data_IF_823053709795
#
_entry.id   IF_823053709795
#
_cell.length_a   1.000
_cell.length_b   1.000
_cell.length_c   1.000
_cell.angle_alpha   90.00
_cell.angle_beta   90.00
_cell.angle_gamma   90.00
#
_symmetry.space_group_name_H-M   'P 1'
#
loop_
_entity.id
_entity.type
_entity.pdbx_description
1 polymer ?
#
# COMPACT_ATOMS: atom_id res chain seq x y z
N UNK A 1 -7.13 17.39 5.78
CA UNK A 1 -8.60 16.61 6.26
C UNK A 1 -8.71 15.84 5.34
N UNK A 2 -8.82 15.63 4.21
CA UNK A 2 -9.63 14.12 3.41
C UNK A 2 -8.78 13.02 4.29
N UNK A 3 -6.98 12.91 3.66
CA UNK A 3 -6.96 11.64 4.64
C UNK A 3 -7.06 11.31 6.18
N UNK A 4 -7.04 12.28 6.89
CA UNK A 4 -8.20 12.27 8.15
C UNK A 4 -9.40 12.01 8.32
N UNK A 5 -10.33 12.14 7.47
CA UNK A 5 -11.78 11.66 7.00
C UNK A 5 -11.69 10.47 6.39
N UNK A 6 -11.21 9.83 6.02
CA UNK A 6 -10.51 8.53 5.22
C UNK A 6 -10.13 7.49 6.30
N UNK A 7 -9.13 8.16 7.51
CA UNK A 7 -8.58 7.41 9.02
C UNK A 7 -9.72 7.14 9.46
N UNK A 8 -10.21 7.94 9.70
CA UNK A 8 -12.14 7.89 10.94
C UNK A 8 -12.87 7.20 10.16
N UNK A 9 -12.87 7.28 8.87
CA UNK A 9 -13.70 6.30 8.31
C UNK A 9 -13.69 4.76 8.43
N UNK A 10 -12.37 4.88 8.18
CA UNK A 10 -12.05 3.16 8.31
C UNK A 10 -11.45 2.64 10.07
N UNK A 11 -12.33 3.67 10.80
CA UNK A 11 -12.12 3.47 12.21
C UNK A 11 -11.11 3.34 13.24
N UNK A 12 -10.18 4.37 12.36
CA UNK A 12 -8.86 5.29 13.34
C UNK A 12 -9.44 5.55 14.31
N UNK A 13 -8.26 5.35 15.48
CA UNK A 13 -8.67 6.46 17.12
C UNK A 13 -8.05 7.71 17.10
N UNK A 14 -8.93 8.63 17.19
CA UNK A 14 -8.00 10.00 17.14
C UNK A 14 -7.29 10.12 18.59
N UNK A 15 -6.51 10.82 18.63
CA UNK A 15 -5.67 10.79 20.47
C UNK A 15 -5.49 12.38 20.54
N UNK A 16 -4.87 13.35 19.01
CA UNK A 16 -4.83 15.04 18.77
C UNK A 16 -5.05 15.45 17.68
N UNK A 17 -6.07 16.37 17.92
CA UNK A 17 -5.62 17.03 16.38
C UNK A 17 -4.24 18.35 16.69
N UNK A 18 -3.46 19.28 15.69
CA UNK A 18 -2.76 20.05 15.86
C UNK A 18 -3.01 20.70 14.50
N UNK A 19 -3.33 21.86 14.45
CA UNK A 19 -3.93 22.91 13.20
C UNK A 19 -3.78 24.26 13.47
N UNK A 20 -3.73 25.08 12.45
CA UNK A 20 -3.29 26.80 12.20
C UNK A 20 -4.90 26.91 13.03
N UNK A 21 -5.05 27.78 13.57
CA UNK A 21 -6.12 28.51 14.17
C UNK A 21 -6.87 28.70 13.79
N UNK A 22 -6.58 29.37 12.34
CA UNK A 22 -8.06 29.72 10.71
C UNK A 22 -8.90 28.34 10.85
N UNK A 23 -7.97 27.41 11.12
CA UNK A 23 -9.07 26.16 10.62
C UNK A 23 -9.91 25.24 11.65
N UNK A 24 -9.91 25.97 12.75
CA UNK A 24 -11.40 25.44 13.62
C UNK A 24 -12.46 25.85 13.57
N UNK A 25 -12.36 27.33 12.30
CA UNK A 25 -13.79 28.32 11.74
C UNK A 25 -14.03 27.90 10.59
N UNK A 26 -13.10 26.25 9.66
CA UNK A 26 -12.80 26.52 8.07
C UNK A 26 -12.81 24.67 8.39
N UNK A 27 -11.96 24.36 7.22
CA UNK A 27 -12.06 22.49 6.74
C UNK A 27 -11.89 21.79 8.40
N UNK A 28 -11.07 22.40 9.54
CA UNK A 28 -11.00 21.82 10.81
C UNK A 28 -12.50 21.40 11.78
N UNK A 29 -13.39 22.60 11.35
CA UNK A 29 -14.79 22.08 12.01
C UNK A 29 -14.83 20.91 12.27
N UNK A 30 -15.77 20.22 11.43
CA UNK A 30 -15.78 18.57 10.86
C UNK A 30 -15.20 17.56 11.68
N UNK A 31 -13.89 18.41 10.92
CA UNK A 31 -12.90 16.73 11.90
C UNK A 31 -12.61 16.98 13.65
N UNK A 32 -12.76 18.16 14.10
CA UNK A 32 -13.05 18.19 15.54
C UNK A 32 -14.79 17.80 15.94
N UNK A 33 -15.36 17.90 15.12
CA UNK A 33 -16.65 17.40 15.88
C UNK A 33 -16.30 15.64 15.79
N UNK A 34 -16.00 15.19 14.07
CA UNK A 34 -15.99 13.86 14.49
C UNK A 34 -14.87 13.31 15.05
N UNK A 35 -13.78 14.10 15.65
CA UNK A 35 -12.56 13.25 16.32
C UNK A 35 -13.15 13.58 17.88
N UNK A 36 -14.70 13.76 18.36
CA UNK A 36 -14.95 14.08 19.37
C UNK A 36 -13.98 14.63 20.69
N UNK A 37 -13.91 14.08 21.71
CA UNK A 37 -13.35 15.09 22.70
C UNK A 37 -11.70 14.38 23.02
N UNK A 38 -11.36 14.39 21.87
CA UNK A 38 -9.72 14.48 21.70
C UNK A 38 -9.15 16.14 21.99
N UNK A 39 -7.73 16.17 22.48
CA UNK A 39 -7.14 16.96 22.90
C UNK A 39 -7.17 18.13 21.38
N UNK A 40 -7.22 19.11 21.54
CA UNK A 40 -7.25 20.04 20.15
C UNK A 40 -5.91 21.12 20.41
N UNK A 41 -5.07 21.24 19.73
CA UNK A 41 -3.48 22.04 19.44
C UNK A 41 -3.83 23.02 18.64
N UNK A 42 -3.99 24.28 18.90
CA UNK A 42 -3.54 25.30 17.78
C UNK A 42 -2.70 26.38 18.16
N UNK A 43 -1.74 26.84 16.91
CA UNK A 43 -1.21 27.84 16.78
C UNK A 43 -1.06 28.76 15.63
N UNK A 44 -0.21 29.44 15.16
CA UNK A 44 -0.04 30.16 14.42
C UNK A 44 1.24 29.55 12.84
N UNK A 45 1.23 29.64 11.95
CA UNK A 45 1.74 29.01 11.16
C UNK A 45 3.33 28.62 11.40
N UNK A 46 3.58 29.59 11.82
CA UNK A 46 5.10 29.79 12.18
C UNK A 46 5.66 28.86 13.64
N UNK A 47 4.75 29.03 14.20
CA UNK A 47 4.85 27.92 15.60
C UNK A 47 4.96 26.73 15.07
N UNK A 48 3.50 26.59 14.48
CA UNK A 48 3.33 25.16 13.77
C UNK A 48 4.62 24.54 13.11
N UNK A 49 5.50 25.41 12.21
CA UNK A 49 6.38 25.33 10.80
C UNK A 49 7.71 24.74 11.86
N UNK A 50 7.92 25.45 13.35
CA UNK A 50 8.69 25.47 14.66
C UNK A 50 8.51 24.20 15.32
N UNK A 51 7.33 23.60 15.65
CA UNK A 51 7.12 22.37 15.81
C UNK A 51 7.13 20.85 15.21
N UNK A 52 6.89 21.11 13.67
CA UNK A 52 7.13 20.12 12.78
C UNK A 52 8.42 20.18 12.31
N UNK A 53 8.80 21.15 12.31
CA UNK A 53 10.38 21.11 11.57
C UNK A 53 9.87 20.97 9.68
N UNK A 54 8.74 21.55 9.37
CA UNK A 54 8.29 21.72 8.09
C UNK A 54 6.82 22.74 8.17
N UNK A 55 6.64 23.20 7.10
CA UNK A 55 5.29 24.29 6.92
C UNK A 55 4.01 22.97 6.40
N UNK A 56 3.27 23.48 7.04
CA UNK A 56 1.70 22.49 6.79
C UNK A 56 0.68 22.93 6.17
N UNK A 57 1.38 22.63 5.07
CA UNK A 57 0.76 23.11 3.90
C UNK A 57 -1.37 22.93 3.69
N UNK A 58 -1.34 21.84 4.49
CA UNK A 58 -3.21 22.02 4.42
C UNK A 58 -3.53 22.23 6.05
N UNK A 59 -2.59 22.90 6.62
CA UNK A 59 -2.89 22.75 8.09
C UNK A 59 -3.18 22.36 9.25
N UNK A 60 -3.72 21.00 9.08
CA UNK A 60 -3.95 19.74 10.00
C UNK A 60 -3.09 18.54 10.22
N UNK A 61 -3.19 18.54 11.32
CA UNK A 61 -2.60 16.89 11.31
C UNK A 61 -3.41 16.49 12.79
N UNK A 62 -3.27 15.43 12.52
CA UNK A 62 -4.23 14.21 13.40
C UNK A 62 -2.93 12.94 14.43
N UNK A 63 -2.90 13.28 15.12
CA UNK A 63 -2.22 11.45 16.03
C UNK A 63 -3.04 10.70 15.94
N UNK A 64 -2.93 9.19 15.29
CA UNK A 64 -4.04 8.20 15.87
C UNK A 64 -3.42 6.97 16.04
N UNK A 65 -4.33 6.51 17.02
CA UNK A 65 -3.20 4.90 16.90
C UNK A 65 -3.44 4.45 16.35
N UNK A 66 -2.38 3.34 16.07
CA UNK A 66 -2.56 2.69 14.81
C UNK A 66 -3.41 1.21 14.79
N UNK A 67 -4.43 0.90 13.98
CA UNK A 67 -5.30 0.06 14.20
C UNK A 67 -4.38 -1.11 14.03
N UNK A 68 -5.26 -2.04 14.72
CA UNK A 68 -5.31 -3.53 14.49
C UNK A 68 -5.28 -4.06 13.19
N UNK A 69 -4.40 -4.42 12.33
CA UNK A 69 -4.55 -5.29 11.27
C UNK A 69 -4.93 -6.54 11.16
N UNK A 70 -5.92 -7.16 10.37
CA UNK A 70 -6.12 -8.49 10.43
C UNK A 70 -5.44 -9.68 10.12
N UNK A 71 -5.18 -10.67 10.17
CA UNK A 71 -4.70 -11.84 10.15
C UNK A 71 -4.51 -11.88 8.35
N UNK A 72 -3.59 -12.75 7.94
CA UNK A 72 -3.39 -12.77 6.42
C UNK A 72 -4.48 -13.79 6.39
N UNK A 73 -5.23 -14.85 6.77
CA UNK A 73 -6.05 -15.54 6.45
C UNK A 73 -7.33 -14.82 6.46
N UNK A 74 -7.85 -14.12 7.55
CA UNK A 74 -8.54 -13.30 7.60
C UNK A 74 -8.96 -12.52 5.94
N UNK A 75 -8.18 -11.72 5.95
CA UNK A 75 -8.12 -11.04 4.52
C UNK A 75 -7.95 -11.69 3.41
N UNK A 76 -7.17 -12.79 3.10
CA UNK A 76 -7.13 -13.22 2.16
C UNK A 76 -8.58 -14.76 2.05
N UNK A 77 -9.63 -14.58 2.86
CA UNK A 77 -10.74 -15.56 2.79
C UNK A 77 -11.29 -15.34 1.80
N UNK A 78 -11.45 -14.08 1.25
CA UNK A 78 -12.75 -13.94 0.23
C UNK A 78 -11.87 -13.32 -0.85
N UNK A 79 -10.57 -12.51 -0.91
CA UNK A 79 -9.62 -11.89 -1.76
C UNK A 79 -9.59 -12.86 -2.81
N UNK A 80 -9.60 -12.30 -4.40
CA UNK A 80 -9.47 -13.00 -5.46
C UNK A 80 -7.94 -12.61 -6.46
N UNK A 81 -7.81 -11.15 -5.64
CA UNK A 81 -6.23 -10.38 -6.52
C UNK A 81 -5.53 -9.38 -5.04
N UNK A 82 -4.79 -9.99 -5.01
CA UNK A 82 -3.93 -9.75 -3.89
C UNK A 82 -2.30 -9.10 -4.54
N UNK A 83 -1.95 -7.93 -4.11
CA UNK A 83 -0.39 -7.47 -4.64
C UNK A 83 0.49 -7.76 -3.17
N UNK A 84 1.59 -8.04 -3.45
CA UNK A 84 2.63 -8.88 -2.76
C UNK A 84 3.80 -7.89 -3.01
N UNK A 85 4.06 -6.76 -2.07
CA UNK A 85 4.90 -6.15 -2.23
C UNK A 85 6.38 -6.23 -1.47
N UNK A 86 7.37 -6.78 -2.12
CA UNK A 86 9.03 -7.15 -1.47
C UNK A 86 9.63 -6.36 -1.31
N UNK A 87 10.26 -6.04 0.16
CA UNK A 87 11.08 -4.98 -0.04
C UNK A 87 11.19 -3.39 0.00
N UNK A 88 10.14 -3.09 -0.49
CA UNK A 88 9.92 -1.61 -1.08
C UNK A 88 10.00 -0.80 -0.02
N UNK A 89 11.26 0.26 -0.13
CA UNK A 89 11.43 0.82 1.17
C UNK A 89 10.98 2.07 1.17
N UNK A 90 10.69 3.09 -0.35
CA UNK A 90 10.83 4.19 -0.60
C UNK A 90 9.03 4.47 -0.47
N UNK A 91 8.91 5.01 0.98
CA UNK A 91 7.37 5.29 0.96
C UNK A 91 6.60 6.00 -0.26
N UNK A 92 7.37 7.04 -0.76
CA UNK A 92 6.28 7.20 -2.09
C UNK A 92 5.86 6.12 -2.97
N UNK A 93 7.05 5.40 -3.19
CA UNK A 93 6.31 4.07 -4.13
C UNK A 93 4.95 3.11 -3.24
N UNK A 94 5.45 2.80 -2.13
CA UNK A 94 3.94 2.01 -1.25
C UNK A 94 3.03 3.06 -1.23
N UNK A 95 3.50 4.14 -1.15
CA UNK A 95 2.38 5.11 -1.15
C UNK A 95 1.50 5.17 -2.23
N UNK A 96 1.94 5.19 -3.06
CA UNK A 96 1.27 5.24 -5.06
C UNK A 96 0.58 3.81 -5.28
N UNK A 97 1.38 2.60 -4.80
CA UNK A 97 1.13 1.44 -4.99
C UNK A 97 -0.12 0.97 -4.23
N UNK A 98 -0.63 1.55 -3.01
CA UNK A 98 -1.33 1.24 -2.10
C UNK A 98 -2.64 2.24 -2.96
N UNK A 99 -2.67 3.41 -3.59
CA UNK A 99 -3.41 3.89 -4.39
C UNK A 99 -4.11 3.70 -5.66
N UNK A 100 -3.06 3.00 -6.21
CA UNK A 100 -3.36 2.29 -7.68
C UNK A 100 -3.85 0.76 -7.12
N UNK A 101 -3.65 -0.21 -5.99
CA UNK A 101 -4.35 -1.09 -5.64
C UNK A 101 -5.62 -1.04 -5.10
N UNK A 102 -6.47 -0.05 -4.31
CA UNK A 102 -7.18 0.82 -3.99
C UNK A 102 -8.68 0.86 -5.11
N UNK A 103 -7.76 1.76 -6.38
CA UNK A 103 -8.37 2.47 -7.91
C UNK A 103 -8.80 0.76 -8.14
N UNK A 104 -7.98 0.35 -9.10
CA UNK A 104 -8.34 -0.91 -9.75
C UNK A 104 -8.47 -2.38 -9.33
N UNK A 105 -9.37 -1.99 -8.51
CA UNK A 105 -9.94 -3.43 -8.07
C UNK A 105 -8.91 -4.37 -7.40
N UNK A 106 -8.10 -4.33 -6.42
CA UNK A 106 -7.22 -5.36 -5.40
C UNK A 106 -7.84 -5.57 -4.63
N UNK A 107 -8.27 -6.25 -4.05
CA UNK A 107 -9.15 -6.94 -2.95
C UNK A 107 -8.02 -6.66 -1.46
N UNK A 108 -6.89 -7.14 -1.69
CA UNK A 108 -5.69 -6.66 -0.42
C UNK A 108 -4.65 -6.29 -0.51
N UNK A 109 -3.66 -5.75 0.18
CA UNK A 109 -2.36 -5.43 -0.09
C UNK A 109 -1.64 -6.34 1.21
N UNK A 110 -0.59 -7.38 0.66
CA UNK A 110 0.08 -8.00 1.69
C UNK A 110 1.94 -7.38 1.61
N UNK A 111 2.24 -7.24 2.90
CA UNK A 111 3.55 -6.18 2.76
C UNK A 111 4.11 -6.84 3.60
N UNK A 112 5.37 -7.23 2.85
CA UNK A 112 6.71 -8.34 3.41
C UNK A 112 7.36 -7.40 4.62
N UNK A 113 8.09 -8.17 5.29
CA UNK A 113 8.35 -7.14 6.47
C UNK A 113 10.20 -6.21 6.37
N UNK A 114 10.14 -6.42 5.15
CA UNK A 114 11.98 -5.47 4.56
C UNK A 114 11.11 -4.39 4.03
N UNK A 115 9.79 -4.06 3.65
CA UNK A 115 9.18 -3.07 3.31
C UNK A 115 9.36 -1.37 4.18
N UNK A 116 9.52 -0.99 3.90
CA UNK A 116 8.52 0.65 4.89
C UNK A 116 7.22 0.34 5.23
N UNK A 117 6.74 0.89 6.17
CA UNK A 117 5.89 0.88 7.22
C UNK A 117 5.02 1.83 6.41
N UNK A 118 3.50 1.20 5.67
CA UNK A 118 2.84 1.96 4.96
C UNK A 118 1.70 3.14 5.65
N UNK A 119 1.82 2.95 6.98
CA UNK A 119 1.78 3.94 7.63
C UNK A 119 2.33 4.96 8.37
N UNK A 120 3.29 5.27 7.57
CA UNK A 120 4.33 6.16 7.79
C UNK A 120 3.93 7.36 7.05
N UNK A 121 3.89 8.28 7.34
CA UNK A 121 3.47 9.74 6.84
C UNK A 121 3.19 10.03 5.58
N UNK A 122 4.69 10.00 5.04
CA UNK A 122 4.65 10.15 3.77
C UNK A 122 4.11 9.33 2.65
N UNK A 123 4.05 7.93 3.01
CA UNK A 123 3.22 6.89 2.31
C UNK A 123 1.47 6.98 2.37
N UNK A 124 1.28 7.25 3.74
CA UNK A 124 -0.31 7.76 4.14
C UNK A 124 -0.67 9.30 3.01
N UNK A 125 0.31 10.36 3.00
CA UNK A 125 0.13 11.49 2.10
C UNK A 125 0.41 11.11 0.60
N UNK A 126 0.93 10.42 0.12
CA UNK A 126 1.24 9.83 -1.43
C UNK A 126 0.15 8.89 -1.78
N UNK A 127 -0.67 8.11 -1.09
CA UNK A 127 -1.93 7.19 -1.44
C UNK A 127 -3.12 8.31 -1.23
N UNK A 128 -2.97 9.32 -0.73
CA UNK A 128 -3.98 10.58 -0.47
C UNK A 128 -5.22 9.78 0.36
N UNK A 129 -4.49 8.96 1.08
CA UNK A 129 -5.22 8.38 2.51
C UNK A 129 -5.79 6.75 1.85
N UNK A 130 -6.29 6.56 0.53
CA UNK A 130 -7.05 5.37 -0.03
C UNK A 130 -6.03 4.06 0.75
N UNK A 131 -5.13 4.28 1.38
CA UNK A 131 -4.43 2.96 2.13
C UNK A 131 -5.06 2.69 3.25
N UNK A 132 -6.29 3.73 3.89
CA UNK A 132 -7.53 3.24 4.65
C UNK A 132 -8.64 2.79 3.95
N UNK A 133 -8.64 2.88 2.86
CA UNK A 133 -10.34 2.02 1.71
C UNK A 133 -9.04 0.84 1.37
N UNK A 134 -7.99 0.39 1.52
CA UNK A 134 -7.74 -0.89 1.23
C UNK A 134 -7.55 -1.67 2.03
N UNK A 135 -7.98 -3.50 2.43
CA UNK A 135 -7.80 -3.97 3.37
C UNK A 135 -6.16 -4.28 3.21
N UNK A 136 -4.89 -3.89 4.20
CA UNK A 136 -3.87 -4.94 4.09
C UNK A 136 -3.56 -5.77 5.22
N UNK A 137 -2.06 -6.06 5.29
CA UNK A 137 -1.30 -6.55 6.19
C UNK A 137 -0.04 -6.97 6.27
N UNK A 138 0.90 -7.16 7.53
CA UNK A 138 2.14 -8.17 6.63
C UNK A 138 2.25 -9.23 6.61
N UNK A 139 2.67 -9.19 5.95
CA UNK A 139 3.36 -10.91 5.68
C UNK A 139 4.44 -11.51 6.44
N UNK A 140 3.92 -11.61 7.58
CA UNK A 140 4.95 -12.25 8.65
C UNK A 140 5.51 -10.52 9.15
N UNK A 141 6.29 -11.14 10.12
CA UNK A 141 6.69 -10.33 11.37
C UNK A 141 8.39 -10.20 11.47
N UNK A 142 9.26 -10.73 10.88
CA UNK A 142 10.59 -10.47 10.87
C UNK A 142 10.67 -11.17 9.20
N UNK A 143 12.25 -10.80 8.59
CA UNK A 143 12.43 -10.92 7.47
C UNK A 143 12.74 -12.57 7.21
N UNK A 144 12.90 -13.30 8.22
CA UNK A 144 13.10 -14.84 7.98
C UNK A 144 11.86 -15.49 7.42
N UNK A 145 10.20 -15.21 7.71
CA UNK A 145 9.08 -15.50 7.20
C UNK A 145 8.95 -14.98 5.44
N UNK A 146 10.13 -14.94 4.72
CA UNK A 146 10.03 -14.88 3.38
C UNK A 146 11.43 -15.07 3.03
N UNK A 147 10.94 -15.56 1.67
CA UNK A 147 9.74 -15.81 0.85
C UNK A 147 9.18 -16.75 1.31
N UNK A 148 9.90 -18.11 1.30
CA UNK A 148 9.92 -19.34 1.63
C UNK A 148 8.43 -19.71 2.53
N UNK A 149 8.11 -19.21 3.89
CA UNK A 149 6.83 -19.42 4.54
C UNK A 149 5.80 -18.31 3.53
N UNK A 150 6.20 -17.52 3.69
CA UNK A 150 5.08 -16.71 3.04
C UNK A 150 4.65 -16.89 1.82
N UNK A 151 5.20 -16.98 0.41
CA UNK A 151 4.64 -17.82 -0.54
C UNK A 151 4.01 -19.43 -0.32
N UNK A 152 4.43 -20.01 0.85
CA UNK A 152 3.62 -21.41 1.17
C UNK A 152 2.15 -20.96 1.78
N UNK A 153 2.00 -20.22 2.57
CA UNK A 153 1.02 -19.65 3.05
C UNK A 153 -0.15 -19.24 2.34
N UNK A 154 0.64 -18.72 1.09
CA UNK A 154 -0.41 -17.95 -0.02
C UNK A 154 -0.60 -19.11 -1.17
N UNK A 155 -0.10 -20.11 -1.19
CA UNK A 155 -0.35 -21.17 -2.07
C UNK A 155 -1.47 -22.20 -1.56
N UNK A 156 -1.57 -22.34 0.23
CA UNK A 156 -2.24 -23.08 1.24
C UNK A 156 -3.49 -22.20 1.24
N UNK A 157 -4.09 -20.68 0.93
CA UNK A 157 -5.14 -20.14 0.63
C UNK A 157 -5.58 -20.30 -0.15
N UNK A 158 -4.75 -20.94 -1.75
CA UNK A 158 -5.22 -21.14 -2.38
C UNK A 158 -4.51 -19.87 -3.70
N UNK A 159 -3.91 -19.45 -3.75
CA UNK A 159 -2.97 -18.24 -4.69
C UNK A 159 -2.30 -18.74 -5.58
N UNK A 160 -2.45 -18.72 -6.88
CA UNK A 160 -1.43 -18.69 -7.68
C UNK A 160 -0.34 -17.58 -7.29
N UNK A 161 1.02 -17.90 -7.92
CA UNK A 161 1.55 -16.67 -7.76
C UNK A 161 2.47 -16.11 -8.79
N UNK A 162 2.64 -14.42 -8.67
CA UNK A 162 2.62 -14.35 -10.33
C UNK A 162 4.22 -13.26 -10.02
N UNK A 163 4.97 -13.41 -10.12
CA UNK A 163 6.14 -12.62 -10.08
C UNK A 163 6.64 -11.73 -10.75
N UNK A 164 6.23 -10.23 -10.78
CA UNK A 164 6.35 -9.46 -11.51
C UNK A 164 8.22 -8.99 -11.99
N UNK A 165 8.90 -9.37 -12.95
CA UNK A 165 10.10 -9.65 -12.94
C UNK A 165 10.68 -9.88 -14.91
N UNK A 166 11.52 -9.03 -14.72
CA UNK A 166 12.26 -9.45 -16.36
C UNK A 166 13.08 -10.57 -16.29
N UNK A 167 12.78 -11.36 -17.27
CA UNK A 167 13.08 -12.39 -17.44
C UNK A 167 13.12 -13.18 -18.61
N UNK A 168 13.95 -13.67 -19.83
CA UNK A 168 14.08 -14.16 -20.63
C UNK A 168 12.90 -15.14 -21.27
N UNK A 169 12.16 -15.95 -20.47
CA UNK A 169 11.12 -16.91 -20.17
C UNK A 169 9.89 -16.51 -19.55
N UNK A 170 10.17 -15.07 -19.10
CA UNK A 170 8.87 -14.52 -18.37
C UNK A 170 7.55 -14.46 -19.12
N UNK A 171 6.30 -15.19 -19.13
CA UNK A 171 5.01 -14.53 -19.79
C UNK A 171 4.81 -13.19 -20.28
N UNK A 172 3.75 -12.97 -21.03
CA UNK A 172 3.41 -11.76 -21.34
C UNK A 172 2.91 -11.33 -19.89
N UNK A 173 2.42 -10.33 -19.70
CA UNK A 173 0.74 -10.03 -18.56
C UNK A 173 -0.48 -10.10 -19.13
N UNK A 174 -0.45 -10.11 -20.65
CA UNK A 174 -1.27 -10.36 -21.39
C UNK A 174 -1.58 -11.74 -21.99
N UNK A 175 -1.25 -12.76 -21.11
CA UNK A 175 -0.85 -14.11 -21.01
C UNK A 175 -2.43 -14.36 -20.32
N UNK A 176 -3.33 -15.02 -21.21
CA UNK A 176 -4.76 -16.00 -20.25
C UNK A 176 -4.47 -16.46 -19.48
N UNK A 177 -3.36 -17.60 -18.91
CA UNK A 177 -3.16 -18.08 -17.91
C UNK A 177 -3.61 -17.29 -16.81
N UNK A 178 -2.74 -16.07 -16.61
CA UNK A 178 -2.82 -15.02 -15.23
C UNK A 178 -4.34 -14.19 -14.87
N UNK A 179 -5.46 -14.39 -16.04
CA UNK A 179 -6.84 -13.88 -16.37
C UNK A 179 -7.67 -14.84 -15.82
N UNK A 180 -7.32 -16.05 -16.16
CA UNK A 180 -8.35 -17.47 -15.89
C UNK A 180 -7.92 -17.88 -14.31
N UNK A 181 -6.88 -17.79 -13.67
CA UNK A 181 -6.41 -17.98 -11.84
C UNK A 181 -7.70 -17.53 -11.18
N UNK A 182 -7.92 -18.19 -10.51
CA UNK A 182 -9.22 -18.13 -9.45
C UNK A 182 -8.80 -17.29 -8.80
N UNK A 183 -7.60 -17.15 -7.94
CA UNK A 183 -6.92 -16.34 -7.31
C UNK A 183 -5.14 -16.04 -7.59
N UNK A 184 -5.18 -15.12 -7.61
CA UNK A 184 -4.27 -14.44 -7.91
C UNK A 184 -3.27 -13.36 -7.11
N UNK A 185 -1.82 -13.76 -6.81
CA UNK A 185 -1.11 -12.95 -5.82
C UNK A 185 0.18 -12.08 -6.57
N UNK A 186 0.08 -11.15 -7.10
CA UNK A 186 1.27 -10.17 -7.61
C UNK A 186 1.87 -9.58 -6.94
N UNK A 187 3.66 -10.59 -7.54
CA UNK A 187 3.89 -9.74 -5.98
C UNK A 187 5.50 -8.33 -6.98
N UNK A 188 5.96 -7.58 -6.35
CA UNK A 188 5.97 -6.30 -7.00
C UNK A 188 7.38 -6.26 -6.31
N UNK A 189 8.61 -5.86 -6.31
CA UNK A 189 9.81 -6.13 -6.18
C UNK A 189 10.12 -4.51 -5.82
N UNK A 190 11.75 -4.56 -5.29
CA UNK A 190 12.30 -2.97 -5.63
C UNK A 190 12.58 -2.09 -6.70
N UNK A 191 12.67 -0.86 -6.47
CA UNK A 191 13.40 -0.31 -7.54
C UNK A 191 14.81 -0.55 -7.90
N UNK A 192 15.25 -1.09 -9.40
CA UNK A 192 17.00 -1.39 -9.84
C UNK A 192 16.68 -3.05 -9.67
N UNK A 193 16.88 -3.70 -8.24
CA UNK A 193 17.32 -4.95 -7.99
C UNK A 193 15.64 -6.02 -8.38
N UNK A 194 14.73 -5.22 -8.29
CA UNK A 194 13.09 -5.91 -8.49
C UNK A 194 13.00 -6.90 -7.50
N UNK A 195 12.48 -8.32 -7.63
CA UNK A 195 12.29 -9.27 -6.64
C UNK A 195 13.55 -10.42 -6.56
N UNK A 196 13.44 -10.40 -5.40
CA UNK A 196 15.13 -11.74 -5.17
C UNK A 196 14.92 -13.14 -5.88
N UNK A 197 15.69 -13.01 -6.72
CA UNK A 197 15.75 -14.53 -7.74
C UNK A 197 15.03 -15.80 -6.81
N UNK A 198 15.39 -15.81 -5.43
CA UNK A 198 14.66 -16.83 -4.79
C UNK A 198 13.04 -16.87 -4.24
N UNK A 199 12.59 -15.56 -4.85
CA UNK A 199 11.28 -15.14 -4.84
C UNK A 199 10.78 -15.82 -5.95
N UNK A 200 11.57 -15.07 -7.27
CA UNK A 200 11.03 -15.47 -8.52
C UNK A 200 10.97 -17.34 -8.97
N UNK A 201 11.60 -17.82 -8.65
CA UNK A 201 12.19 -19.19 -8.29
C UNK A 201 10.84 -19.67 -8.13
N UNK A 202 10.67 -19.56 -6.68
CA UNK A 202 9.51 -20.04 -5.89
C UNK A 202 8.03 -19.71 -6.14
N UNK A 203 7.93 -19.11 -7.27
CA UNK A 203 6.53 -18.58 -7.58
C UNK A 203 6.03 -19.47 -9.01
N UNK A 204 4.81 -19.70 -9.38
CA UNK A 204 4.13 -20.09 -10.24
C UNK A 204 4.22 -19.85 -11.62
N UNK A 205 4.56 -18.08 -11.69
CA UNK A 205 4.57 -17.80 -12.73
C UNK A 205 5.32 -16.64 -12.57
N UNK A 206 5.83 -16.42 -13.69
CA UNK A 206 7.12 -15.06 -13.99
C UNK A 206 6.41 -14.30 -15.03
N UNK A 207 6.23 -13.02 -14.55
CA UNK A 207 5.56 -12.13 -15.65
C UNK A 207 6.58 -10.67 -15.75
N UNK A 208 6.58 -10.55 -17.06
CA UNK A 208 6.91 -9.34 -17.82
C UNK A 208 6.30 -8.58 -18.41
N UNK A 209 5.55 -7.04 -18.06
CA UNK A 209 5.24 -6.25 -19.19
C UNK A 209 6.22 -5.87 -20.34
N UNK A 210 5.30 -5.91 -21.37
CA UNK A 210 6.43 -6.21 -22.58
C UNK A 210 6.44 -4.20 -23.08
N UNK A 211 7.61 -4.58 -22.95
CA UNK A 211 8.32 -2.83 -23.02
C UNK A 211 8.70 -2.22 -24.49
N UNK A 212 8.78 -1.14 -25.35
CA UNK A 212 9.12 -1.28 -26.35
C UNK A 212 10.78 -0.22 -26.54
N UNK A 213 11.52 -0.14 -27.63
CA UNK A 213 12.57 0.80 -27.34
C UNK A 213 13.87 0.30 -26.75
N UNK A 214 13.84 -0.84 -25.83
CA UNK A 214 14.66 -1.22 -25.28
C UNK A 214 14.86 -0.71 -24.12
N UNK A 215 13.46 -0.20 -23.16
CA UNK A 215 13.42 0.32 -22.12
C UNK A 215 13.62 -1.25 -21.05
N UNK A 216 13.80 -1.17 -19.78
CA UNK A 216 13.90 -2.51 -19.50
C UNK A 216 12.97 -2.70 -18.62
N UNK A 217 12.67 -1.52 -17.78
CA UNK A 217 11.78 -1.81 -16.39
C UNK A 217 10.88 -0.10 -16.74
N UNK A 218 9.54 -0.26 -15.66
CA UNK A 218 8.44 0.93 -15.46
C UNK A 218 8.95 1.32 -13.51
N UNK A 219 9.07 2.61 -13.06
CA UNK A 219 8.89 2.70 -11.87
C UNK A 219 7.74 1.69 -11.05
N UNK A 220 8.44 1.20 -10.19
CA UNK A 220 7.21 -0.12 -9.44
C UNK A 220 5.94 0.74 -9.25
N UNK A 221 5.52 1.73 -9.22
CA UNK A 221 4.20 2.28 -8.78
C UNK A 221 3.94 2.36 -10.43
N UNK A 222 4.06 2.88 -11.09
CA UNK A 222 3.37 2.62 -12.55
C UNK A 222 3.90 0.94 -12.87
N UNK A 223 4.63 -0.06 -12.96
CA UNK A 223 4.54 -1.16 -13.15
C UNK A 223 3.06 -1.27 -12.22
N UNK A 224 2.96 -1.67 -11.04
CA UNK A 224 1.84 -1.78 -10.16
C UNK A 224 0.35 -1.54 -10.96
N UNK A 225 0.30 -0.22 -11.31
CA UNK A 225 -0.93 0.14 -12.17
C UNK A 225 -1.11 -0.80 -13.35
N UNK A 226 -0.31 -0.50 -14.23
CA UNK A 226 -0.38 -1.55 -15.44
C UNK A 226 -1.06 -3.14 -15.04
N UNK A 227 -0.08 -3.44 -14.20
CA UNK A 227 -0.25 -4.90 -13.51
C UNK A 227 -1.52 -5.66 -12.54
N UNK A 228 -2.14 -4.30 -12.31
CA UNK A 228 -3.56 -4.40 -11.38
C UNK A 228 -4.46 -4.17 -12.41
N UNK A 229 -4.57 -3.17 -13.31
CA UNK A 229 -5.52 -2.86 -14.34
C UNK A 229 -5.74 -4.14 -15.19
N UNK A 230 -4.31 -4.85 -15.63
CA UNK A 230 -4.71 -5.77 -17.01
C UNK A 230 -5.12 -7.24 -15.87
N UNK A 231 -4.69 -7.44 -14.96
CA UNK A 231 -4.76 -8.41 -13.65
C UNK A 231 -5.48 -9.01 -12.58
N UNK A 232 -6.80 -7.50 -12.96
CA UNK A 232 -7.97 -7.30 -11.94
C UNK A 232 -8.85 -8.16 -12.50
N UNK A 233 -9.87 -8.95 -11.51
CA UNK A 233 -10.85 -9.81 -11.06
C UNK A 233 -11.76 -8.89 -12.27
N UNK A 234 -12.74 -9.58 -13.64
CA UNK A 234 -13.32 -9.37 -14.01
C UNK A 234 -15.09 -9.86 -13.84
#
# INVERSE_FOLDING_TARGET
PKVIGHALDAGCVPLSLLMERRQLEGQGRDLVERCGQVPVYTGDRAVLAGLTGYELTRGILCAMRRPRLPSVEELCARASRVAVLEGIVDPTNVGAIFRSAAALHMDAVLVTPTCCDPLSRRAVRVSMGTLFQIPWTFLGTDASQWPQPGLERLKELGFQTAAMALDSTALSIEDPRLRAAEKLAILLGTEGDGLAPRTIAQCDFTVCIPMARGVDSLNVAAASAVAFWELRAR
#
